data_IF_345353634727
#
_entry.id   IF_345353634727
#
_cell.length_a   1.000
_cell.length_b   1.000
_cell.length_c   1.000
_cell.angle_alpha   90.00
_cell.angle_beta   90.00
_cell.angle_gamma   90.00
#
_symmetry.space_group_name_H-M   'P 1'
#
loop_
_entity.id
_entity.type
_entity.pdbx_description
1 polymer ?
#
# COMPACT_ATOMS: atom_id res chain seq x y z
N UNK A 1 9.94 -17.59 3.75
CA UNK A 1 9.11 -17.51 3.50
C UNK A 1 8.05 -18.90 4.74
N UNK A 2 8.42 -20.07 4.39
CA UNK A 2 7.98 -20.99 5.51
C UNK A 2 8.72 -20.39 7.19
N UNK A 3 9.99 -20.28 7.28
CA UNK A 3 10.03 -19.60 8.65
C UNK A 3 9.63 -18.30 9.21
N UNK A 4 8.96 -17.54 8.49
CA UNK A 4 8.24 -16.60 9.50
C UNK A 4 7.10 -16.94 9.68
N UNK A 5 6.22 -18.04 8.25
CA UNK A 5 5.25 -18.62 9.12
C UNK A 5 5.13 -19.58 10.37
N UNK A 6 6.25 -19.83 10.86
CA UNK A 6 6.60 -21.02 11.82
C UNK A 6 6.39 -19.98 13.09
N UNK A 7 7.40 -18.74 13.20
CA UNK A 7 7.31 -17.56 13.83
C UNK A 7 6.14 -16.96 14.38
N UNK A 8 5.15 -17.14 13.26
CA UNK A 8 3.70 -16.60 13.94
C UNK A 8 3.08 -18.04 14.29
N UNK A 9 3.41 -18.98 14.18
CA UNK A 9 2.65 -19.86 15.04
C UNK A 9 2.97 -19.89 16.27
N UNK A 10 3.90 -19.44 16.57
CA UNK A 10 4.64 -19.33 18.60
C UNK A 10 3.63 -18.20 19.05
N UNK A 11 3.15 -16.90 17.91
CA UNK A 11 2.71 -15.87 18.52
C UNK A 11 1.02 -16.60 18.31
N UNK A 12 0.86 -17.01 17.43
CA UNK A 12 -0.62 -17.99 18.30
C UNK A 12 -0.77 -18.73 19.50
N UNK A 13 0.27 -18.73 20.10
CA UNK A 13 0.10 -19.96 21.15
C UNK A 13 -0.42 -19.53 22.51
N UNK A 14 -1.95 -19.56 22.47
CA UNK A 14 -3.09 -18.93 23.56
C UNK A 14 -2.17 -19.59 24.97
N UNK A 15 -2.02 -18.69 25.87
CA UNK A 15 -1.71 -19.19 27.02
C UNK A 15 -2.65 -19.55 27.53
N UNK A 16 -2.42 -20.91 29.02
CA UNK A 16 -3.34 -21.57 29.17
C UNK A 16 -3.91 -20.46 30.97
N UNK A 17 -3.27 -20.16 30.82
CA UNK A 17 -3.58 -18.86 32.58
C UNK A 17 -4.35 -17.93 31.70
N UNK A 18 -5.71 -17.81 31.79
CA UNK A 18 -6.47 -16.89 31.80
C UNK A 18 -6.20 -15.40 32.92
N UNK A 19 -6.29 -14.67 32.44
CA UNK A 19 -6.26 -13.48 33.70
C UNK A 19 -7.03 -12.28 33.06
N UNK A 20 -7.27 -12.40 32.01
CA UNK A 20 -7.85 -10.62 30.95
C UNK A 20 -9.53 -10.98 30.74
N UNK A 21 -9.92 -10.14 29.94
CA UNK A 21 -11.30 -10.05 29.51
C UNK A 21 -11.10 -10.44 27.89
N UNK A 22 -12.28 -10.70 27.33
CA UNK A 22 -12.23 -11.70 26.42
C UNK A 22 -12.02 -10.12 25.10
N UNK A 23 -12.01 -9.00 25.36
CA UNK A 23 -11.92 -8.00 24.48
C UNK A 23 -10.63 -7.72 24.29
N UNK A 24 -9.71 -7.70 25.36
CA UNK A 24 -8.35 -7.56 25.58
C UNK A 24 -7.59 -8.69 24.42
N UNK A 25 -8.05 -9.71 24.78
CA UNK A 25 -7.34 -10.76 23.80
C UNK A 25 -7.89 -10.67 22.93
N UNK A 26 -9.09 -10.63 22.16
CA UNK A 26 -9.39 -9.91 20.71
C UNK A 26 -7.82 -8.81 20.04
N UNK A 27 -7.63 -8.08 20.81
CA UNK A 27 -7.03 -6.89 20.62
C UNK A 27 -5.35 -7.58 20.25
N UNK A 28 -4.98 -7.92 21.64
CA UNK A 28 -3.63 -8.05 21.29
C UNK A 28 -3.22 -9.84 20.50
N UNK A 29 -4.35 -10.57 20.22
CA UNK A 29 -4.29 -11.55 19.74
C UNK A 29 -4.79 -11.61 17.90
N UNK A 30 -6.11 -11.16 18.05
CA UNK A 30 -6.78 -10.74 16.45
C UNK A 30 -6.20 -10.08 15.76
N UNK A 31 -6.41 -8.76 16.13
CA UNK A 31 -6.18 -7.45 15.68
C UNK A 31 -4.07 -7.58 15.29
N UNK A 32 -3.41 -7.76 16.10
CA UNK A 32 -1.97 -8.11 15.74
C UNK A 32 -1.68 -9.28 14.86
N UNK A 33 -1.89 -10.10 14.55
CA UNK A 33 -2.11 -11.38 13.46
C UNK A 33 -2.77 -10.92 12.07
N UNK A 34 -3.69 -9.98 12.25
CA UNK A 34 -4.03 -9.20 11.38
C UNK A 34 -3.44 -7.86 10.58
N UNK A 35 -3.03 -7.22 11.22
CA UNK A 35 -1.88 -6.24 11.09
C UNK A 35 -0.71 -6.81 10.29
N UNK A 36 -0.38 -8.19 11.13
CA UNK A 36 0.91 -8.49 10.69
C UNK A 36 0.99 -9.09 9.46
N UNK A 37 0.11 -10.07 9.06
CA UNK A 37 -0.54 -10.56 7.94
C UNK A 37 -0.54 -9.55 6.53
N UNK A 38 -1.51 -8.21 6.77
CA UNK A 38 -1.52 -7.52 5.72
C UNK A 38 0.18 -6.77 5.70
N UNK A 39 0.75 -6.34 6.78
CA UNK A 39 1.82 -5.91 6.76
C UNK A 39 2.81 -6.57 5.83
N UNK A 40 2.87 -8.28 5.68
CA UNK A 40 3.78 -9.33 4.96
C UNK A 40 3.27 -8.95 3.59
N UNK A 41 1.80 -9.15 3.32
CA UNK A 41 1.39 -8.73 2.13
C UNK A 41 1.67 -7.87 1.61
N UNK A 42 1.83 -6.32 1.71
CA UNK A 42 2.25 -4.94 1.33
C UNK A 42 3.62 -5.44 1.03
N UNK A 43 4.56 -5.65 1.92
CA UNK A 43 5.85 -5.52 1.84
C UNK A 43 6.24 -6.63 0.57
N UNK A 44 5.78 -7.99 0.19
CA UNK A 44 5.92 -8.75 -0.76
C UNK A 44 5.69 -8.03 -2.07
N UNK A 45 4.26 -7.78 -1.83
CA UNK A 45 4.36 -6.86 -3.24
C UNK A 45 4.65 -5.99 -3.81
N UNK A 46 5.08 -4.75 -2.56
CA UNK A 46 6.59 -3.57 -2.19
C UNK A 46 7.70 -3.72 -3.10
N UNK A 47 8.52 -5.80 -2.65
CA UNK A 47 9.99 -5.62 -2.96
C UNK A 47 9.99 -6.48 -3.80
N UNK A 48 9.13 -7.43 -4.34
CA UNK A 48 9.27 -8.87 -4.87
C UNK A 48 8.39 -8.40 -6.03
N UNK A 49 7.21 -7.52 -6.69
CA UNK A 49 6.17 -7.25 -7.32
C UNK A 49 6.75 -5.83 -8.07
N UNK A 50 5.83 -5.57 -9.24
CA UNK A 50 6.08 -4.36 -9.82
C UNK A 50 4.80 -3.36 -9.01
N UNK A 51 5.52 -2.18 -7.92
CA UNK A 51 4.18 -1.63 -7.28
C UNK A 51 4.03 -0.84 -8.29
N UNK A 52 3.96 -0.16 -9.41
CA UNK A 52 3.13 0.33 -10.10
C UNK A 52 3.19 0.52 -11.70
N UNK A 53 2.77 0.22 -12.76
CA UNK A 53 2.89 0.39 -14.07
C UNK A 53 2.66 1.68 -14.59
N UNK A 54 3.73 2.27 -15.23
CA UNK A 54 3.71 3.21 -15.84
C UNK A 54 3.32 3.00 -17.43
N UNK A 55 2.25 4.11 -17.93
CA UNK A 55 2.53 4.23 -19.28
C UNK A 55 3.81 4.44 -20.39
N UNK A 56 4.80 3.52 -20.96
CA UNK A 56 6.31 4.30 -21.23
C UNK A 56 5.72 4.19 -22.95
N UNK A 57 6.66 5.33 -23.86
CA UNK A 57 7.33 4.97 -25.08
C UNK A 57 8.16 4.33 -25.10
N UNK A 58 8.25 3.50 -26.48
CA UNK A 58 9.42 2.73 -26.72
C UNK A 58 11.06 2.78 -26.34
N UNK A 59 11.08 4.19 -26.52
CA UNK A 59 12.33 4.88 -26.14
C UNK A 59 13.04 4.38 -24.33
N UNK A 60 12.24 4.17 -23.43
CA UNK A 60 12.49 4.37 -22.21
C UNK A 60 12.13 2.62 -21.63
N UNK A 61 13.40 2.52 -21.23
CA UNK A 61 13.20 1.03 -20.63
C UNK A 61 12.00 1.07 -19.31
N UNK A 62 10.76 0.25 -19.31
CA UNK A 62 9.82 -0.46 -18.42
C UNK A 62 10.25 0.19 -16.92
N UNK A 63 11.18 -0.61 -16.51
CA UNK A 63 11.86 -0.80 -15.10
C UNK A 63 12.23 0.20 -14.60
N UNK A 64 12.59 0.96 -15.43
CA UNK A 64 13.41 2.32 -15.17
C UNK A 64 12.23 3.61 -15.07
N UNK A 65 11.13 3.69 -15.39
CA UNK A 65 9.85 4.67 -15.83
C UNK A 65 9.09 4.01 -14.22
N UNK A 66 9.49 2.83 -14.59
CA UNK A 66 8.34 2.07 -13.38
C UNK A 66 8.99 2.66 -11.95
N UNK A 67 10.73 2.44 -11.80
CA UNK A 67 10.69 2.65 -10.23
C UNK A 67 10.79 4.35 -10.37
N UNK A 68 11.09 5.00 -11.28
CA UNK A 68 11.05 6.64 -11.22
C UNK A 68 9.41 7.25 -11.04
N UNK A 69 8.44 6.38 -11.59
CA UNK A 69 7.24 6.62 -11.04
C UNK A 69 6.80 6.29 -9.28
N UNK A 70 7.37 5.19 -9.10
CA UNK A 70 7.27 5.09 -7.70
C UNK A 70 7.78 5.66 -6.80
N UNK A 71 8.84 6.25 -6.73
CA UNK A 71 9.92 6.93 -6.11
C UNK A 71 9.67 8.65 -6.25
N UNK A 72 8.67 8.84 -7.09
CA UNK A 72 8.22 10.36 -7.45
C UNK A 72 6.98 10.15 -7.10
N UNK A 73 6.23 11.01 -6.69
CA UNK A 73 4.87 10.83 -5.83
C UNK A 73 3.89 11.17 -7.29
N UNK A 74 3.30 10.38 -7.56
CA UNK A 74 2.19 10.70 -8.21
C UNK A 74 1.23 11.81 -8.15
N UNK A 75 0.35 12.43 -9.11
CA UNK A 75 -0.78 13.25 -8.85
C UNK A 75 -2.55 12.90 -9.78
N UNK A 76 -2.74 13.28 -9.30
CA UNK A 76 -4.43 13.58 -10.44
C UNK A 76 -5.09 15.06 -10.16
N UNK A 77 -4.96 15.06 -11.56
CA UNK A 77 -5.78 16.14 -11.60
C UNK A 77 -7.44 16.37 -11.17
N UNK A 78 -7.91 17.08 -10.06
CA UNK A 78 -9.52 17.17 -9.41
C UNK A 78 -10.19 17.35 -11.19
N UNK A 79 -10.17 18.08 -11.79
CA UNK A 79 -10.64 18.48 -11.93
C UNK A 79 -11.10 17.65 -13.75
N UNK A 80 -10.07 16.79 -13.86
CA UNK A 80 -10.50 15.72 -14.54
C UNK A 80 -11.26 14.14 -14.59
N UNK A 81 -11.58 14.58 -13.20
CA UNK A 81 -12.58 13.48 -12.36
C UNK A 81 -14.34 14.02 -13.18
N UNK A 82 -14.43 15.28 -13.70
CA UNK A 82 -15.84 15.49 -14.35
C UNK A 82 -15.63 15.54 -15.82
N UNK A 83 -14.87 14.82 -16.27
CA UNK A 83 -14.26 14.47 -17.78
C UNK A 83 -15.20 13.67 -18.16
N UNK A 84 -15.40 13.16 -19.60
CA UNK A 84 -15.52 11.79 -19.91
C UNK A 84 -14.78 11.41 -20.67
N UNK A 85 -14.26 10.11 -20.29
CA UNK A 85 -13.60 9.26 -20.55
C UNK A 85 -13.64 8.59 -22.03
N UNK A 86 -12.41 8.92 -22.35
CA UNK A 86 -12.48 8.21 -24.30
C UNK A 86 -13.22 9.48 -25.21
N UNK A 87 -13.51 10.54 -24.78
CA UNK A 87 -13.30 12.08 -25.57
C UNK A 87 -12.24 13.17 -24.59
N UNK A 88 -12.17 13.28 -23.44
CA UNK A 88 -11.58 14.40 -23.03
C UNK A 88 -10.01 14.13 -22.24
N UNK A 89 -10.53 12.87 -21.78
CA UNK A 89 -9.69 12.13 -20.83
C UNK A 89 -9.20 10.99 -21.49
N UNK A 90 -8.10 10.21 -21.48
CA UNK A 90 -7.83 8.90 -21.39
C UNK A 90 -8.21 8.13 -20.18
N UNK A 91 -8.17 8.47 -18.47
CA UNK A 91 -8.61 7.35 -17.90
C UNK A 91 -9.13 8.72 -16.54
N UNK A 92 -10.00 8.35 -15.82
CA UNK A 92 -10.68 9.20 -14.64
C UNK A 92 -9.09 10.07 -13.72
N UNK A 93 -9.02 11.42 -13.70
CA UNK A 93 -8.04 11.58 -12.80
C UNK A 93 -6.61 12.06 -13.58
N UNK A 94 -6.68 11.80 -15.43
CA UNK A 94 -5.43 11.82 -15.82
C UNK A 94 -5.57 12.89 -16.65
N UNK A 95 -5.16 13.87 -16.62
CA UNK A 95 -5.20 15.31 -17.54
C UNK A 95 -3.90 15.87 -17.55
N UNK A 96 -3.55 16.99 -18.82
CA UNK A 96 -2.68 17.73 -18.59
C UNK A 96 -3.25 18.86 -17.32
N UNK A 97 -2.04 19.32 -16.97
CA UNK A 97 -1.62 20.00 -15.89
C UNK A 97 -2.53 21.55 -16.09
N UNK A 98 -2.93 21.84 -16.21
CA UNK A 98 -3.48 23.36 -16.33
C UNK A 98 -3.45 24.65 -15.41
N UNK A 99 -3.43 23.86 -14.04
CA UNK A 99 -3.73 24.70 -13.03
C UNK A 99 -2.63 23.48 -11.71
N UNK A 100 -1.74 24.26 -11.25
CA UNK A 100 -1.07 23.52 -9.45
C UNK A 100 -2.66 23.23 -8.50
N UNK A 101 -3.14 23.82 -8.62
CA UNK A 101 -4.24 24.32 -7.64
C UNK A 101 -5.25 22.83 -7.85
N UNK A 102 -5.59 22.56 -8.87
CA UNK A 102 -6.19 21.37 -8.95
C UNK A 102 -5.50 19.81 -8.96
N UNK A 103 -3.97 19.89 -8.55
CA UNK A 103 -3.48 18.87 -8.12
C UNK A 103 -3.65 18.13 -6.60
N UNK A 104 -3.74 17.19 -7.16
CA UNK A 104 -4.19 16.02 -5.65
C UNK A 104 -2.64 14.92 -5.78
N UNK A 105 -1.87 15.33 -5.03
CA UNK A 105 -0.74 14.49 -4.57
C UNK A 105 -1.10 12.87 -3.46
N UNK A 106 -0.20 11.89 -4.27
CA UNK A 106 -0.45 10.61 -3.43
C UNK A 106 0.97 10.23 -3.27
N UNK A 107 0.90 10.12 -1.40
CA UNK A 107 2.24 9.63 -1.15
C UNK A 107 2.30 8.90 -0.47
N UNK A 108 1.11 8.14 0.11
CA UNK A 108 1.23 7.32 1.42
C UNK A 108 1.54 5.96 0.64
N UNK A 109 1.18 5.71 -0.46
CA UNK A 109 1.58 4.33 -0.55
C UNK A 109 2.81 3.83 0.02
N UNK A 110 3.93 4.18 0.18
CA UNK A 110 5.28 3.94 0.36
C UNK A 110 5.62 4.16 1.85
N UNK A 111 4.74 4.11 2.44
CA UNK A 111 4.25 4.65 4.31
C UNK A 111 3.47 3.36 4.90
N UNK A 112 2.38 3.12 4.00
CA UNK A 112 1.60 2.05 5.05
C UNK A 112 1.98 0.87 5.05
N UNK A 113 3.50 0.34 4.41
CA UNK A 113 3.96 -0.93 5.12
C UNK A 113 4.11 -0.58 6.73
N UNK A 114 5.07 0.92 6.46
CA UNK A 114 5.90 1.02 7.83
C UNK A 114 4.83 1.61 8.70
N UNK A 115 3.67 2.33 8.52
CA UNK A 115 2.35 2.45 9.65
C UNK A 115 1.74 0.79 9.99
N UNK A 116 1.84 0.23 8.80
CA UNK A 116 1.17 -1.28 10.13
C UNK A 116 1.62 -2.06 10.51
N UNK A 117 3.35 -2.07 10.38
CA UNK A 117 4.72 -2.39 11.39
C UNK A 117 4.79 -1.53 12.64
N UNK A 118 4.44 -0.57 12.94
CA UNK A 118 4.58 0.22 14.06
C UNK A 118 3.28 0.21 14.54
N UNK A 119 2.11 -0.11 14.09
CA UNK A 119 0.55 -0.60 14.78
C UNK A 119 0.97 -1.59 15.62
N UNK A 120 1.77 -2.62 14.85
CA UNK A 120 1.85 -4.05 15.23
C UNK A 120 2.55 -3.83 17.19
N UNK A 121 3.98 -2.88 17.04
CA UNK A 121 4.57 -2.71 18.01
C UNK A 121 3.90 -1.93 19.23
N UNK A 122 2.92 -1.21 18.82
CA UNK A 122 2.04 -0.39 20.12
C UNK A 122 0.88 -0.79 20.48
#
# INVERSE_FOLDING_TARGET
MLDIFRGLKNLVKVSHVRIDATIFRLHYSLTVMILLAFSLIVTTRQYVGNPIDCIHTKEIPEDVLNTYCWIMHTYLVKSAFLKKVGKDVPHFGVDKLTDTSDMKVYKYYQWVCFCLFFQVID
#
